data_IF_121802860162
#
_entry.id   IF_121802860162
#
_cell.length_a   1.000
_cell.length_b   1.000
_cell.length_c   1.000
_cell.angle_alpha   90.00
_cell.angle_beta   90.00
_cell.angle_gamma   90.00
#
_symmetry.space_group_name_H-M   'P 1'
#
loop_
_entity.id
_entity.type
_entity.pdbx_description
1 polymer ?
#
# COMPACT_ATOMS: atom_id res chain seq x y z
N UNK A 1 3.81 10.81 -9.06
CA UNK A 1 3.24 9.84 -9.25
C UNK A 1 2.11 10.12 -10.16
N UNK A 2 1.71 8.95 -10.74
CA UNK A 2 1.12 9.12 -12.14
C UNK A 2 -0.28 8.02 -11.73
N UNK A 3 -1.43 8.23 -12.33
CA UNK A 3 -2.40 7.18 -12.04
C UNK A 3 -2.98 6.75 -13.37
N UNK A 4 -2.85 5.73 -13.43
CA UNK A 4 -4.05 5.57 -15.47
C UNK A 4 -5.09 4.77 -14.76
N UNK A 5 -6.23 4.83 -15.57
CA UNK A 5 -7.47 4.19 -15.16
C UNK A 5 -7.88 3.73 -16.55
N UNK A 6 -8.25 2.34 -16.58
CA UNK A 6 -8.40 1.50 -17.58
C UNK A 6 -10.12 1.27 -17.42
N UNK A 7 -10.41 1.59 -18.38
CA UNK A 7 -12.30 1.31 -19.06
C UNK A 7 -12.90 0.90 -20.19
N UNK A 8 -13.80 -0.23 -19.73
CA UNK A 8 -14.21 -0.89 -21.11
C UNK A 8 -15.47 -0.43 -20.73
N UNK A 9 -16.39 -0.24 -21.88
CA UNK A 9 -17.84 0.10 -22.24
C UNK A 9 -18.01 1.49 -21.02
N UNK A 10 -17.12 2.07 -21.15
CA UNK A 10 -17.05 3.47 -20.30
C UNK A 10 -17.03 3.31 -18.91
N UNK A 11 -17.06 1.86 -18.17
CA UNK A 11 -17.26 1.52 -16.83
C UNK A 11 -15.83 1.09 -16.63
N UNK A 12 -15.23 2.10 -15.09
CA UNK A 12 -14.12 2.26 -14.92
C UNK A 12 -14.05 0.21 -14.33
N UNK A 13 -12.82 -0.42 -14.21
CA UNK A 13 -13.08 -1.79 -14.07
C UNK A 13 -11.31 -2.09 -13.64
N UNK A 14 -9.71 -1.17 -13.50
CA UNK A 14 -9.36 -0.91 -12.41
C UNK A 14 -8.61 0.57 -12.87
N UNK A 15 -7.89 0.83 -11.97
CA UNK A 15 -6.43 1.90 -12.17
C UNK A 15 -5.46 1.76 -11.72
N UNK A 16 -4.31 2.10 -12.09
CA UNK A 16 -2.63 1.45 -11.73
C UNK A 16 -2.32 2.97 -11.45
N UNK A 17 -1.06 2.86 -10.35
CA UNK A 17 -0.37 3.95 -9.71
C UNK A 17 1.05 3.64 -10.00
N UNK A 18 1.38 4.53 -10.41
CA UNK A 18 3.13 4.17 -10.57
C UNK A 18 3.73 5.46 -10.27
N UNK A 19 5.40 5.17 -10.21
CA UNK A 19 6.48 6.70 -9.83
C UNK A 19 7.00 6.58 -7.97
N UNK A 20 7.87 7.54 -8.20
CA UNK A 20 8.48 7.74 -7.33
C UNK A 20 7.93 9.58 -6.36
N UNK A 21 8.51 9.27 -5.20
CA UNK A 21 8.28 10.35 -4.10
C UNK A 21 9.65 10.32 -3.36
N UNK A 22 9.84 11.99 -2.73
CA UNK A 22 10.84 12.13 -1.60
C UNK A 22 10.82 13.16 -0.81
N UNK A 23 11.25 13.23 0.47
CA UNK A 23 10.82 14.70 1.22
C UNK A 23 11.71 14.53 2.15
N UNK A 24 11.94 15.03 2.96
CA UNK A 24 12.45 15.75 4.47
C UNK A 24 11.30 15.67 5.54
N UNK A 25 11.57 14.96 6.68
CA UNK A 25 11.05 15.12 7.12
C UNK A 25 11.10 16.23 8.43
N UNK A 26 10.28 16.96 9.42
CA UNK A 26 10.43 18.04 10.50
C UNK A 26 11.48 17.58 11.31
N UNK A 27 11.78 16.29 11.27
CA UNK A 27 12.80 15.94 12.40
C UNK A 27 14.06 15.84 11.43
N UNK A 28 14.42 16.41 9.97
CA UNK A 28 15.80 16.22 8.87
C UNK A 28 15.89 14.22 8.74
N UNK A 29 14.80 14.04 8.16
CA UNK A 29 15.00 12.53 7.91
C UNK A 29 14.89 12.64 6.66
N UNK A 30 15.73 11.96 5.93
CA UNK A 30 15.10 11.94 4.49
C UNK A 30 14.43 10.52 4.48
N UNK A 31 13.02 10.55 3.39
CA UNK A 31 11.99 9.60 3.51
C UNK A 31 11.92 9.36 1.45
N UNK A 32 11.91 8.26 1.55
CA UNK A 32 11.75 8.30 -0.10
C UNK A 32 10.82 7.28 -0.38
N UNK A 33 9.77 6.97 -1.26
CA UNK A 33 9.12 5.90 -1.96
C UNK A 33 9.07 5.70 -3.42
N UNK A 34 9.25 4.67 -3.60
CA UNK A 34 8.79 3.91 -5.14
C UNK A 34 7.91 2.90 -5.14
N UNK A 35 7.40 3.29 -6.56
CA UNK A 35 6.55 2.00 -6.79
C UNK A 35 7.14 1.18 -7.82
N UNK A 36 7.58 0.34 -7.23
CA UNK A 36 8.72 -0.61 -8.08
C UNK A 36 7.86 -1.72 -9.65
N UNK A 37 6.67 -2.00 -8.80
CA UNK A 37 5.45 -2.73 -9.85
C UNK A 37 4.46 -1.93 -9.60
N UNK A 38 3.69 -1.24 -10.91
CA UNK A 38 2.66 -0.85 -10.96
C UNK A 38 1.61 -1.13 -9.85
N UNK A 39 0.98 -0.34 -8.74
CA UNK A 39 -0.05 -0.84 -7.67
C UNK A 39 -1.57 -1.00 -8.88
N UNK A 40 -2.09 -2.15 -8.62
CA UNK A 40 -3.64 -2.46 -9.44
C UNK A 40 -4.40 -2.28 -8.03
N UNK A 41 -5.59 -1.07 -8.63
CA UNK A 41 -6.79 -1.45 -7.51
C UNK A 41 -8.04 -1.00 -8.49
N UNK A 42 -8.45 -2.81 -8.25
CA UNK A 42 -9.89 -3.07 -8.63
C UNK A 42 -11.17 -2.13 -8.17
N UNK A 43 -11.88 -1.79 -9.28
CA UNK A 43 -13.10 -1.53 -9.30
C UNK A 43 -14.19 -2.48 -8.22
N UNK A 44 -14.55 -3.27 -9.27
CA UNK A 44 -15.60 -4.61 -8.85
C UNK A 44 -14.89 -5.44 -6.94
N UNK A 45 -13.31 -5.27 -6.73
CA UNK A 45 -13.32 -5.57 -5.29
C UNK A 45 -13.65 -4.53 -4.33
N UNK A 46 -14.80 -5.20 -3.47
CA UNK A 46 -15.79 -4.19 -2.65
C UNK A 46 -15.75 -4.86 -1.78
N UNK A 47 -15.33 -4.71 -0.15
CA UNK A 47 -14.67 -5.32 0.39
C UNK A 47 -16.17 -4.78 1.68
N UNK A 48 -17.21 -5.64 2.17
CA UNK A 48 -18.25 -5.34 2.90
C UNK A 48 -18.42 -3.82 3.75
N UNK A 49 -19.10 -3.17 2.85
CA UNK A 49 -19.25 -1.60 3.11
C UNK A 49 -17.89 -1.02 4.05
N UNK A 50 -17.06 -1.52 4.53
CA UNK A 50 -15.54 -0.96 5.41
C UNK A 50 -14.89 -0.11 4.25
N UNK A 51 -14.45 -0.50 2.87
CA UNK A 51 -14.05 0.40 2.04
C UNK A 51 -15.13 1.13 1.07
N UNK A 52 -15.66 1.75 2.07
CA UNK A 52 -17.07 2.56 1.31
C UNK A 52 -16.60 3.47 0.12
N UNK A 53 -15.20 3.72 -0.44
CA UNK A 53 -14.90 4.53 -0.77
C UNK A 53 -13.32 4.22 -1.57
N UNK A 54 -13.04 3.48 -1.30
CA UNK A 54 -11.47 2.94 -1.23
C UNK A 54 -11.05 1.99 -2.32
N UNK A 55 -10.52 1.99 -3.65
CA UNK A 55 -10.47 1.15 -4.73
C UNK A 55 -9.40 0.01 -3.84
N UNK A 56 -9.77 -1.16 -3.29
CA UNK A 56 -8.66 -1.52 -3.15
C UNK A 56 -7.53 -2.20 -3.43
N UNK A 57 -6.20 -1.99 -3.09
CA UNK A 57 -5.12 -2.52 -4.10
C UNK A 57 -5.06 -3.86 -3.91
N UNK A 58 -4.96 -4.58 -5.12
CA UNK A 58 -5.15 -6.37 -5.33
C UNK A 58 -3.50 -6.36 -6.28
N UNK A 59 -2.81 -5.45 -6.24
CA UNK A 59 -1.75 -5.88 -7.18
C UNK A 59 -0.46 -4.88 -6.91
N UNK A 60 0.67 -5.27 -6.87
CA UNK A 60 2.10 -4.07 -6.88
C UNK A 60 2.99 -3.65 -5.56
N UNK A 61 3.54 -3.70 -5.75
CA UNK A 61 4.86 -3.39 -5.20
C UNK A 61 5.33 -2.25 -4.98
N UNK A 62 5.64 -1.66 -3.35
CA UNK A 62 6.10 -0.46 -2.95
C UNK A 62 7.33 -0.81 -2.08
N UNK A 63 8.29 0.09 -2.29
CA UNK A 63 9.27 0.16 -1.89
C UNK A 63 9.17 1.47 -1.34
N UNK A 64 9.33 2.02 0.65
CA UNK A 64 9.65 2.93 1.18
C UNK A 64 10.70 2.82 2.03
N UNK A 65 11.41 3.57 1.77
CA UNK A 65 13.07 4.55 2.34
C UNK A 65 12.50 5.19 3.84
N UNK A 66 13.42 5.18 4.69
CA UNK A 66 13.46 5.96 6.13
C UNK A 66 14.65 6.32 6.59
N UNK A 67 15.69 6.99 6.06
CA UNK A 67 16.66 7.04 6.47
C UNK A 67 17.21 5.67 6.23
N UNK A 68 17.78 4.83 6.65
CA UNK A 68 18.30 3.44 6.88
C UNK A 68 17.32 2.34 6.82
N UNK A 69 16.58 2.41 7.18
CA UNK A 69 14.99 1.71 7.16
C UNK A 69 14.43 1.52 6.43
N UNK A 70 14.65 0.21 5.18
CA UNK A 70 13.42 0.03 4.46
C UNK A 70 12.28 -0.83 4.31
N UNK A 71 11.38 -1.02 4.06
CA UNK A 71 9.47 -1.37 3.70
C UNK A 71 9.30 -1.75 2.54
N UNK A 72 9.34 -2.63 2.43
CA UNK A 72 8.61 -3.56 0.81
C UNK A 72 6.98 -3.48 1.40
N UNK A 73 5.94 -3.36 0.60
CA UNK A 73 4.74 -3.42 0.84
C UNK A 73 4.52 -4.10 -0.57
N UNK A 74 4.02 -5.21 -0.22
CA UNK A 74 3.42 -6.43 -1.68
C UNK A 74 1.67 -6.03 -1.54
N UNK A 75 1.18 -5.46 -2.24
CA UNK A 75 -0.08 -5.68 -2.42
C UNK A 75 -0.96 -6.82 -2.95
N UNK A 76 -0.31 -7.89 -2.86
CA UNK A 76 -0.58 -9.44 -4.07
C UNK A 76 -0.51 -9.05 -5.57
N UNK A 77 -1.49 -10.74 -5.78
CA UNK A 77 -1.45 -10.87 -7.10
C UNK A 77 -2.27 -10.37 -8.69
N UNK A 78 -3.66 -9.78 -7.78
CA UNK A 78 -4.76 -9.39 -8.01
C UNK A 78 -5.80 -10.06 -7.98
N UNK A 79 -5.75 -10.85 -6.42
CA UNK A 79 -7.05 -11.21 -5.97
C UNK A 79 -7.55 -10.72 -4.94
N UNK A 80 -8.88 -10.66 -4.75
CA UNK A 80 -9.75 -9.86 -4.23
C UNK A 80 -10.06 -9.91 -2.99
N UNK A 81 -8.87 -10.21 -1.68
CA UNK A 81 -8.74 -10.78 -0.58
C UNK A 81 -8.23 -9.89 0.76
N UNK A 82 -8.00 -8.25 0.28
CA UNK A 82 -7.62 -7.24 0.80
C UNK A 82 -6.24 -7.37 1.67
N UNK A 83 -6.03 -8.63 1.41
CA UNK A 83 -4.59 -9.01 2.68
C UNK A 83 -2.94 -8.48 1.50
N UNK A 84 -2.18 -7.57 2.61
CA UNK A 84 -0.58 -6.92 2.30
C UNK A 84 0.18 -7.67 3.01
N UNK A 85 1.16 -7.99 2.21
CA UNK A 85 2.46 -8.49 2.98
C UNK A 85 3.21 -7.02 3.11
N UNK A 86 3.77 -7.27 4.43
CA UNK A 86 4.77 -5.85 4.87
C UNK A 86 6.11 -6.51 5.10
N UNK A 87 7.45 -6.19 4.39
CA UNK A 87 8.47 -6.83 4.96
C UNK A 87 8.96 -5.62 5.26
N UNK A 88 9.44 -5.33 6.85
CA UNK A 88 10.67 -4.64 7.19
C UNK A 88 11.53 -5.62 8.08
N UNK A 89 12.78 -4.81 7.64
CA UNK A 89 14.09 -5.19 8.22
C UNK A 89 13.89 -7.24 8.06
N UNK A 90 13.85 -7.80 7.25
CA UNK A 90 13.41 -9.39 7.39
C UNK A 90 12.67 -10.04 7.90
N UNK A 91 11.76 -9.21 8.84
CA UNK A 91 10.61 -9.60 9.02
C UNK A 91 9.28 -9.33 8.23
N UNK A 92 8.29 -10.51 7.79
CA UNK A 92 7.04 -10.54 7.08
C UNK A 92 6.02 -10.57 7.85
N UNK A 93 5.35 -9.30 7.83
CA UNK A 93 3.89 -9.22 8.64
C UNK A 93 2.60 -9.45 7.36
N UNK A 94 2.30 -10.44 7.12
CA UNK A 94 0.46 -9.81 6.48
C UNK A 94 -0.79 -9.09 7.33
N UNK A 95 -0.96 -7.84 6.61
CA UNK A 95 -1.86 -7.30 7.02
C UNK A 95 -3.16 -6.96 6.34
N UNK A 96 -4.29 -7.17 6.87
CA UNK A 96 -5.41 -7.05 6.72
C UNK A 96 -5.94 -5.51 6.32
N UNK A 97 -6.30 -4.89 5.38
CA UNK A 97 -6.77 -3.57 5.06
C UNK A 97 -8.17 -3.06 5.90
N UNK A 98 -8.64 -4.18 6.19
CA UNK A 98 -9.92 -4.13 6.72
C UNK A 98 -9.91 -3.49 8.03
N UNK A 99 -8.72 -4.10 8.66
CA UNK A 99 -8.67 -3.51 10.15
C UNK A 99 -7.49 -2.11 10.16
N UNK A 100 -7.32 -1.76 9.03
CA UNK A 100 -6.79 -0.25 9.04
C UNK A 100 -7.46 0.85 9.26
N UNK A 101 -7.32 1.90 9.77
CA UNK A 101 -7.92 3.78 9.90
C UNK A 101 -7.11 4.08 8.87
N UNK A 102 -8.18 4.61 8.54
CA UNK A 102 -7.53 5.56 7.48
C UNK A 102 -6.49 7.01 7.91
N UNK A 103 -5.08 6.36 7.53
CA UNK A 103 -4.29 7.74 7.64
C UNK A 103 -3.04 6.90 8.91
N UNK A 104 -3.63 5.42 8.95
CA UNK A 104 -2.75 4.88 9.47
C UNK A 104 -1.43 4.53 8.43
N UNK A 105 -0.23 4.54 8.49
CA UNK A 105 0.90 4.16 8.05
C UNK A 105 1.43 2.85 8.42
N UNK A 106 1.62 1.59 7.76
CA UNK A 106 2.21 0.57 7.70
C UNK A 106 3.50 0.52 8.63
N UNK A 107 4.58 1.36 8.35
CA UNK A 107 5.29 1.24 9.57
C UNK A 107 4.92 1.42 11.17
N UNK A 108 3.65 2.06 11.39
CA UNK A 108 3.09 1.74 12.65
C UNK A 108 2.41 0.94 13.55
N UNK A 109 2.07 0.21 12.24
CA UNK A 109 1.25 -0.83 12.48
C UNK A 109 2.84 -1.98 13.30
N UNK A 110 3.81 -1.95 12.62
CA UNK A 110 4.66 -2.94 12.89
C UNK A 110 5.40 -2.84 14.00
N UNK A 111 5.65 -1.12 14.26
CA UNK A 111 5.83 -0.49 15.29
C UNK A 111 4.96 -0.96 16.99
N UNK A 112 3.79 -0.79 16.70
CA UNK A 112 2.79 -0.72 17.72
C UNK A 112 2.89 -2.31 18.36
N UNK A 113 2.92 -3.37 17.34
CA UNK A 113 3.10 -4.94 17.80
C UNK A 113 4.27 -5.35 18.23
N UNK A 114 5.42 -4.66 18.06
CA UNK A 114 6.49 -4.95 18.68
C UNK A 114 6.91 -4.13 19.96
N UNK A 115 5.96 -3.46 20.32
CA UNK A 115 5.97 -2.41 22.15
C UNK A 115 4.67 -3.52 22.55
N UNK A 116 4.08 -4.47 22.01
CA UNK A 116 3.44 -5.44 22.88
C UNK A 116 3.89 -6.66 23.02
N UNK A 117 5.20 -7.57 23.15
CA UNK A 117 5.90 -8.12 23.37
C UNK A 117 7.03 -7.82 24.00
#
# INVERSE_FOLDING_TARGET
>A
MTRFTYREESKKVYSTLTGSSSGVSTEGVNFSMEITTPIKFSYDCSMDGKMKKGKVPVQGIKVTKDGDSSITTDFGDGVCDSLVEVTKDGEVETVDLKNIKRGERFKNILKSKKKKK
#
